data_IF_652947026308
#
_entry.id   IF_652947026308
#
_cell.length_a   1.000
_cell.length_b   1.000
_cell.length_c   1.000
_cell.angle_alpha   90.00
_cell.angle_beta   90.00
_cell.angle_gamma   90.00
#
_symmetry.space_group_name_H-M   'P 1'
#
loop_
_entity.id
_entity.type
_entity.pdbx_description
1 polymer ?
#
# COMPACT_ATOMS: atom_id res chain seq x y z
N UNK A 1 -9.82 2.65 -5.28
CA UNK A 1 -10.71 1.94 -5.22
C UNK A 1 -12.00 3.22 -4.40
N UNK A 2 -12.99 3.41 -4.80
CA UNK A 2 -14.31 4.22 -4.34
C UNK A 2 -14.81 3.21 -3.46
N UNK A 3 -15.42 4.01 -1.95
CA UNK A 3 -15.93 2.68 -1.32
C UNK A 3 -17.10 3.35 -0.19
N UNK A 4 -17.67 2.90 0.89
CA UNK A 4 -18.64 3.59 2.28
C UNK A 4 -18.00 3.07 3.24
N UNK A 5 -17.93 3.83 4.06
CA UNK A 5 -17.50 3.38 5.32
C UNK A 5 -17.80 2.29 6.12
N UNK A 6 -19.22 1.80 5.64
CA UNK A 6 -19.23 -0.16 5.73
C UNK A 6 -18.47 -0.79 4.69
N UNK A 7 -17.42 -0.31 4.12
CA UNK A 7 -17.21 -1.54 3.32
C UNK A 7 -15.85 -1.14 3.26
N UNK A 8 -15.22 -0.37 4.31
CA UNK A 8 -13.45 0.06 4.53
C UNK A 8 -12.90 -1.13 5.07
N UNK A 9 -12.85 -1.66 5.85
CA UNK A 9 -12.48 -2.68 6.81
C UNK A 9 -12.14 -4.15 5.92
N UNK A 10 -13.70 -4.56 4.60
CA UNK A 10 -12.76 -5.83 4.17
C UNK A 10 -12.59 -5.08 2.79
N UNK A 11 -12.37 -3.81 2.38
CA UNK A 11 -11.76 -3.93 1.28
C UNK A 11 -10.12 -3.07 1.43
N UNK A 12 -9.61 -2.53 2.57
CA UNK A 12 -8.48 -2.56 2.90
C UNK A 12 -7.70 -3.20 3.33
N UNK A 13 -8.28 -4.55 4.23
CA UNK A 13 -8.15 -5.95 4.80
C UNK A 13 -7.83 -6.60 3.06
N UNK A 14 -8.36 -6.60 2.29
CA UNK A 14 -8.21 -7.37 0.75
C UNK A 14 -7.02 -6.70 0.09
N UNK A 15 -6.84 -5.53 0.26
CA UNK A 15 -5.46 -4.59 -0.11
C UNK A 15 -4.44 -5.03 0.16
N UNK A 16 -4.29 -5.33 1.62
CA UNK A 16 -2.90 -5.96 2.76
C UNK A 16 -2.64 -7.27 2.28
N UNK A 17 -3.83 -7.98 2.30
CA UNK A 17 -3.94 -9.61 1.56
C UNK A 17 -3.45 -9.68 0.34
N UNK A 18 -3.27 -8.92 -0.55
CA UNK A 18 -3.34 -9.21 -2.18
C UNK A 18 -1.00 -8.68 -1.69
N UNK A 19 -1.02 -7.91 -0.95
CA UNK A 19 0.08 -7.42 -0.64
C UNK A 19 1.15 -8.85 -0.17
N UNK A 20 0.26 -9.03 0.87
CA UNK A 20 0.82 -10.43 1.24
C UNK A 20 1.10 -11.58 0.37
N UNK A 21 -0.28 -11.61 -0.65
CA UNK A 21 0.65 -12.95 -1.47
C UNK A 21 1.16 -12.76 -2.44
N UNK A 22 1.81 -11.29 -2.94
CA UNK A 22 2.66 -10.85 -3.78
C UNK A 22 3.97 -11.16 -3.29
N UNK A 23 3.97 -10.89 -2.17
CA UNK A 23 5.22 -10.91 -1.34
C UNK A 23 5.95 -12.55 -1.27
N UNK A 24 4.79 -13.22 -1.28
CA UNK A 24 4.96 -14.72 -1.07
C UNK A 24 5.15 -15.47 -2.54
N UNK A 25 4.70 -14.46 -3.44
CA UNK A 25 5.13 -15.63 -4.77
C UNK A 25 6.56 -14.95 -4.89
N UNK A 26 6.72 -13.67 -4.87
CA UNK A 26 7.86 -13.13 -4.93
C UNK A 26 9.08 -13.75 -3.49
N UNK A 27 8.87 -14.85 -3.42
CA UNK A 27 9.76 -14.50 -2.07
C UNK A 27 10.00 -13.96 -0.93
N UNK A 28 9.41 -12.60 -0.55
CA UNK A 28 9.64 -11.40 -0.39
C UNK A 28 9.33 -11.56 1.11
N UNK A 29 10.22 -12.14 2.23
CA UNK A 29 10.16 -12.68 3.33
C UNK A 29 10.06 -11.67 4.65
N UNK A 30 11.00 -11.14 4.37
CA UNK A 30 11.38 -9.52 5.93
C UNK A 30 10.41 -8.16 4.71
N UNK A 31 9.41 -7.99 5.53
CA UNK A 31 8.51 -6.49 5.50
C UNK A 31 8.48 -6.51 6.43
N UNK A 32 8.07 -4.71 6.77
CA UNK A 32 7.35 -3.98 7.76
C UNK A 32 6.31 -3.19 7.20
N UNK A 33 5.26 -2.86 7.52
CA UNK A 33 4.30 -2.50 7.76
C UNK A 33 4.60 -1.08 8.32
N UNK A 34 4.97 -0.16 7.75
CA UNK A 34 4.56 1.55 8.72
C UNK A 34 2.92 2.23 8.27
N UNK A 35 2.65 2.02 9.54
CA UNK A 35 1.77 3.43 9.09
C UNK A 35 1.21 4.58 9.89
N UNK A 36 1.27 5.45 9.19
CA UNK A 36 1.46 6.61 9.09
C UNK A 36 0.29 7.67 9.58
N UNK A 37 0.39 8.17 10.51
CA UNK A 37 -0.76 8.93 11.40
C UNK A 37 -0.49 10.34 10.89
N UNK A 38 -1.29 11.26 11.12
CA UNK A 38 -1.63 12.80 10.93
C UNK A 38 -0.30 13.52 12.36
N UNK A 39 -0.32 14.76 12.60
CA UNK A 39 0.04 15.25 13.76
C UNK A 39 -1.11 16.48 13.99
N UNK A 40 -1.52 16.39 14.67
CA UNK A 40 -3.12 17.01 15.72
C UNK A 40 -2.48 19.05 15.35
N UNK A 41 -1.09 18.75 15.27
CA UNK A 41 -0.93 20.46 15.82
C UNK A 41 -0.59 20.83 13.71
N UNK A 42 -0.47 20.35 12.99
CA UNK A 42 -0.68 20.67 11.81
C UNK A 42 -1.88 20.61 10.75
N UNK A 43 -3.09 20.17 11.67
CA UNK A 43 -4.06 20.53 10.69
C UNK A 43 -3.89 22.24 9.87
N UNK A 44 -4.77 21.98 9.30
CA UNK A 44 -5.05 23.50 8.77
C UNK A 44 -3.96 23.82 7.45
N UNK A 45 -2.82 22.81 7.99
CA UNK A 45 -0.69 23.03 7.11
C UNK A 45 -0.77 22.55 6.50
N UNK A 46 -0.05 21.08 6.61
CA UNK A 46 0.22 19.85 6.43
C UNK A 46 -0.72 18.93 5.50
N UNK A 47 -1.78 19.01 6.76
CA UNK A 47 -2.97 17.96 6.79
C UNK A 47 -4.61 18.59 6.46
N UNK A 48 -5.05 18.27 5.77
CA UNK A 48 -6.66 18.91 5.92
C UNK A 48 -7.01 18.59 7.11
N UNK A 49 -7.81 20.09 7.33
CA UNK A 49 -8.28 20.69 9.04
C UNK A 49 -9.62 19.97 8.68
N UNK A 50 -9.71 18.50 9.11
CA UNK A 50 -10.84 17.66 9.28
C UNK A 50 -10.31 16.60 10.59
N UNK A 51 -9.80 17.19 12.13
CA UNK A 51 -9.67 15.90 13.05
C UNK A 51 -10.76 15.10 13.08
N UNK A 52 -12.03 15.31 13.02
CA UNK A 52 -12.74 14.01 13.19
C UNK A 52 -12.58 13.01 12.50
N UNK A 53 -12.63 13.49 11.20
CA UNK A 53 -11.99 12.11 9.63
C UNK A 53 -11.02 11.42 10.03
N UNK A 54 -9.97 12.30 10.77
CA UNK A 54 -8.33 11.74 10.95
C UNK A 54 -8.84 10.50 11.76
N UNK A 55 -9.40 11.35 12.97
CA UNK A 55 -8.98 9.74 13.70
C UNK A 55 -9.92 8.96 13.71
N UNK A 56 -10.87 9.25 13.03
CA UNK A 56 -11.76 8.14 12.82
C UNK A 56 -11.22 6.99 11.49
N UNK A 57 -10.03 7.43 10.63
CA UNK A 57 -9.91 6.47 9.59
C UNK A 57 -8.86 6.10 10.13
N UNK A 58 -8.03 7.02 10.68
CA UNK A 58 -7.01 6.10 11.55
C UNK A 58 -7.48 4.80 12.58
N UNK A 59 -8.43 5.15 13.13
CA UNK A 59 -8.96 3.99 13.60
C UNK A 59 -9.26 3.05 12.99
N UNK A 60 -9.79 3.09 11.93
CA UNK A 60 -10.71 2.14 10.94
C UNK A 60 -9.24 1.40 10.51
N UNK A 61 -8.58 2.09 10.33
CA UNK A 61 -7.05 1.17 9.46
C UNK A 61 -6.26 0.37 10.72
N UNK A 62 -5.87 1.00 11.86
CA UNK A 62 -5.34 0.25 13.08
C UNK A 62 -6.38 -0.73 13.59
N UNK A 63 -7.74 -0.70 13.29
CA UNK A 63 -8.24 -1.95 13.92
C UNK A 63 -8.14 -2.76 13.07
N UNK A 64 -8.12 -2.87 11.65
CA UNK A 64 -7.71 -3.88 10.23
C UNK A 64 -6.47 -4.51 10.70
N UNK A 65 -5.38 -3.51 10.65
CA UNK A 65 -3.82 -4.20 11.12
C UNK A 65 -4.04 -4.83 12.36
N UNK A 66 -4.72 -4.67 13.49
CA UNK A 66 -4.77 -5.17 14.97
C UNK A 66 -5.76 -7.00 14.70
N UNK A 67 -6.47 -6.79 13.70
CA UNK A 67 -7.68 -7.81 13.83
C UNK A 67 -6.84 -8.69 12.08
N UNK A 68 -6.17 -8.61 11.67
CA UNK A 68 -5.40 -9.31 10.49
C UNK A 68 -3.76 -9.81 11.06
N UNK A 69 -3.42 -9.13 13.12
CA UNK A 69 -2.28 -9.71 12.90
C UNK A 69 -1.16 -9.27 12.22
N UNK A 70 -1.34 -8.55 11.21
CA UNK A 70 -0.38 -7.79 10.87
C UNK A 70 1.21 -7.10 11.37
N UNK A 71 2.13 -7.69 11.46
CA UNK A 71 3.25 -6.72 11.88
C UNK A 71 3.24 -5.18 11.62
N UNK A 72 2.92 -4.02 11.98
CA UNK A 72 3.32 -3.09 11.64
C UNK A 72 3.59 -2.00 12.71
N UNK A 73 4.67 -0.78 12.46
CA UNK A 73 4.84 0.17 13.96
C UNK A 73 4.28 1.34 13.29
N UNK A 74 3.81 1.96 13.89
CA UNK A 74 3.21 3.47 13.71
C UNK A 74 4.11 4.77 13.83
N UNK A 75 3.86 5.93 13.14
CA UNK A 75 4.63 6.80 12.80
C UNK A 75 3.85 7.86 12.39
N UNK A 76 3.75 8.84 13.81
CA UNK A 76 3.04 9.97 13.89
C UNK A 76 3.86 11.44 12.35
N UNK A 77 3.04 12.12 12.26
CA UNK A 77 3.24 13.24 11.05
C UNK A 77 4.07 12.74 9.70
N UNK A 78 3.63 11.42 9.71
CA UNK A 78 3.99 11.05 7.90
C UNK A 78 2.89 10.48 7.35
N UNK A 79 1.70 11.10 7.35
CA UNK A 79 0.66 10.85 6.43
C UNK A 79 0.83 11.35 5.38
N UNK A 80 -0.03 11.24 4.24
CA UNK A 80 -0.05 11.86 2.87
C UNK A 80 -0.82 12.90 3.80
N UNK A 81 -1.34 14.30 2.93
CA UNK A 81 -1.88 15.42 3.75
C UNK A 81 -3.74 14.88 3.39
N UNK A 82 -3.91 13.91 2.52
CA UNK A 82 -5.50 13.84 2.42
C UNK A 82 -6.16 12.41 3.90
N UNK A 83 -5.14 12.22 4.15
CA UNK A 83 -5.48 10.31 4.89
C UNK A 83 -4.21 10.08 5.22
N UNK A 84 -4.56 8.95 6.16
CA UNK A 84 -3.81 7.87 6.64
C UNK A 84 -3.09 6.84 5.57
N UNK A 85 -2.11 6.40 6.19
CA UNK A 85 -1.44 5.63 4.47
C UNK A 85 -0.67 4.58 5.73
N UNK A 86 -0.73 3.09 4.85
CA UNK A 86 0.37 1.94 5.47
C UNK A 86 1.27 2.38 3.97
N UNK A 87 2.46 2.21 4.41
CA UNK A 87 4.35 1.91 3.68
C UNK A 87 4.47 0.79 4.03
N UNK A 88 4.56 -0.36 2.61
CA UNK A 88 5.36 -1.51 3.04
C UNK A 88 6.71 -1.65 2.67
N UNK A 89 7.86 -1.75 3.85
CA UNK A 89 8.95 -1.37 3.48
C UNK A 89 9.53 -2.54 3.84
N UNK A 90 10.70 -2.68 2.98
CA UNK A 90 11.38 -4.35 2.43
C UNK A 90 12.92 -3.63 2.39
N UNK A 91 13.62 -4.74 2.44
CA UNK A 91 15.48 -3.97 2.47
C UNK A 91 15.98 -4.80 1.05
N UNK A 92 16.77 -4.03 0.82
CA UNK A 92 17.87 -4.73 -0.17
C UNK A 92 18.52 -5.60 0.14
N UNK A 93 19.33 -6.25 -0.62
CA UNK A 93 20.39 -6.78 -0.18
C UNK A 93 22.18 -6.81 0.25
N UNK A 94 21.66 -5.30 0.37
CA UNK A 94 22.92 -4.41 1.12
C UNK A 94 22.41 -4.04 2.19
N UNK A 95 21.27 -4.44 2.57
CA UNK A 95 19.97 -3.34 4.11
C UNK A 95 19.54 -2.37 3.98
N UNK A 96 19.69 -1.60 2.88
CA UNK A 96 19.06 -0.46 2.28
C UNK A 96 17.61 -0.79 2.88
N UNK A 97 16.36 -0.10 3.42
CA UNK A 97 15.40 0.34 3.56
C UNK A 97 14.58 0.76 2.29
N UNK A 98 13.77 0.30 1.90
CA UNK A 98 13.00 1.22 1.11
C UNK A 98 11.37 0.56 1.12
N UNK A 99 10.50 1.66 0.91
CA UNK A 99 9.04 1.14 0.40
C UNK A 99 8.63 0.88 -0.86
N UNK A 100 8.04 -0.55 -0.99
CA UNK A 100 7.78 -1.36 -1.98
C UNK A 100 5.93 -1.55 -2.49
N UNK A 101 5.06 -1.01 -1.76
CA UNK A 101 4.08 -0.73 -1.70
C UNK A 101 3.42 0.24 -1.07
N UNK A 102 2.43 0.37 -0.91
CA UNK A 102 1.55 1.71 0.02
C UNK A 102 0.05 1.22 -0.62
N UNK A 103 -0.52 1.54 0.76
CA UNK A 103 -1.91 1.48 1.03
C UNK A 103 -2.55 2.30 1.58
N UNK A 104 -3.48 3.64 0.80
CA UNK A 104 -3.38 4.78 1.13
C UNK A 104 -5.00 5.37 1.70
N UNK A 105 -5.83 5.94 2.75
CA UNK A 105 -6.71 5.94 2.36
C UNK A 105 -7.47 7.62 2.38
N UNK A 106 -7.66 8.05 1.49
CA UNK A 106 -8.34 9.48 1.01
C UNK A 106 -9.91 9.61 1.48
N UNK A 107 -9.72 10.58 2.42
CA UNK A 107 -11.20 10.94 2.96
C UNK A 107 -11.36 12.57 2.42
N UNK A 108 -10.58 13.02 2.07
CA UNK A 108 -10.44 14.57 1.41
C UNK A 108 -10.87 14.78 -0.08
N UNK A 109 -10.09 14.24 -0.94
CA UNK A 109 -10.29 14.74 -2.29
C UNK A 109 -11.44 14.43 -3.15
N UNK A 110 -11.87 13.15 -2.60
CA UNK A 110 -13.25 12.85 -3.41
C UNK A 110 -14.27 14.00 -2.73
N UNK A 111 -13.94 14.77 -1.36
CA UNK A 111 -14.79 16.00 -1.41
C UNK A 111 -15.03 17.00 -2.05
N UNK A 112 -13.03 17.00 -1.74
CA UNK A 112 -13.29 18.70 -2.85
C UNK A 112 -13.29 18.59 -4.61
N UNK A 113 -13.10 17.03 -5.04
CA UNK A 113 -14.08 17.22 -6.30
C UNK A 113 -15.46 16.95 -6.31
N UNK A 114 -15.95 16.96 -5.44
CA UNK A 114 -17.82 17.20 -5.34
C UNK A 114 -18.21 15.14 -5.47
N UNK A 115 -17.14 14.48 -5.58
CA UNK A 115 -17.54 13.05 -6.01
C UNK A 115 -18.61 12.78 -5.00
N UNK A 116 -20.03 12.21 -5.48
CA UNK A 116 -20.87 11.98 -4.43
C UNK A 116 -21.71 10.35 -5.15
N UNK A 117 -22.30 9.91 -4.10
CA UNK A 117 -22.88 8.74 -4.48
C UNK A 117 -24.37 8.60 -3.70
N UNK A 118 -25.40 7.83 -4.31
CA UNK A 118 -26.45 7.79 -3.57
C UNK A 118 -26.61 6.70 -2.69
N UNK A 119 -26.97 6.86 -1.93
CA UNK A 119 -26.90 6.06 -0.89
C UNK A 119 -27.90 5.21 -0.32
N UNK A 120 -28.35 4.25 0.73
CA UNK A 120 -29.72 2.75 0.32
C UNK A 120 -30.52 4.06 0.55
N UNK A 121 -30.52 4.61 1.79
CA UNK A 121 -31.20 6.49 2.66
C UNK A 121 -31.44 7.34 1.82
N UNK A 122 -31.17 7.29 0.32
CA UNK A 122 -31.98 7.87 -0.98
C UNK A 122 -31.38 9.25 -0.84
N UNK A 123 -29.70 9.26 -0.28
CA UNK A 123 -29.16 10.61 0.28
C UNK A 123 -28.13 10.16 -0.53
N UNK A 124 -27.13 11.74 -1.01
CA UNK A 124 -25.76 11.19 -1.45
C UNK A 124 -24.94 11.89 -0.80
N UNK A 125 -24.17 11.00 -0.64
CA UNK A 125 -22.77 10.91 0.36
C UNK A 125 -21.26 11.09 -0.66
N UNK A 126 -20.45 11.43 0.06
CA UNK A 126 -18.99 11.59 -0.47
C UNK A 126 -18.02 10.37 -0.17
N UNK A 127 -17.59 9.32 -1.32
CA UNK A 127 -17.20 8.09 -0.31
C UNK A 127 -15.66 8.12 0.17
N UNK A 128 -15.11 7.45 0.99
CA UNK A 128 -13.92 7.48 0.48
C UNK A 128 -13.27 6.77 -0.30
N UNK A 129 -12.05 7.07 -0.14
CA UNK A 129 -11.13 6.60 -1.31
C UNK A 129 -9.94 5.87 -1.25
N UNK A 130 -9.61 4.61 -1.73
CA UNK A 130 -8.24 3.79 -1.41
C UNK A 130 -7.42 3.95 -2.36
N UNK A 131 -6.27 4.46 -2.18
CA UNK A 131 -5.39 4.23 -3.20
C UNK A 131 -3.99 3.07 -2.99
N UNK A 132 -4.17 2.17 -3.93
CA UNK A 132 -3.15 1.27 -3.53
C UNK A 132 -2.29 1.24 -4.82
N UNK A 133 -1.01 0.91 -4.48
CA UNK A 133 0.36 0.26 -5.23
C UNK A 133 1.00 -0.85 -4.60
N UNK A 134 0.73 -2.24 -5.12
CA UNK A 134 0.95 -3.27 -4.91
C UNK A 134 2.59 -3.46 -4.62
N UNK A 135 3.58 -2.73 -5.74
CA UNK A 135 4.35 -3.14 -6.68
C UNK A 135 5.34 -1.61 -6.34
N UNK A 136 5.37 -0.80 -6.35
CA UNK A 136 5.65 0.45 -6.88
C UNK A 136 5.63 0.27 -8.39
N UNK A 137 6.47 1.29 -8.92
CA UNK A 137 6.75 1.11 -10.49
C UNK A 137 7.51 -0.04 -11.01
N UNK A 138 7.66 -0.17 -12.39
CA UNK A 138 8.45 -1.49 -13.02
C UNK A 138 9.74 -1.48 -12.52
N UNK A 139 10.36 -0.50 -13.10
CA UNK A 139 11.56 0.03 -12.99
C UNK A 139 12.23 -0.50 -11.76
N UNK A 140 11.58 0.34 -10.82
CA UNK A 140 11.95 0.02 -9.44
C UNK A 140 11.35 -1.45 -8.41
N UNK A 141 10.92 -1.96 -9.16
CA UNK A 141 10.15 -3.39 -8.61
C UNK A 141 11.06 -4.27 -9.08
N UNK A 142 12.04 -3.82 -10.30
CA UNK A 142 12.83 -5.40 -11.45
C UNK A 142 14.00 -4.11 -10.28
N UNK A 143 14.11 -3.56 -10.35
CA UNK A 143 15.51 -3.40 -9.64
C UNK A 143 15.90 -3.80 -8.29
N UNK A 144 14.40 -3.91 -7.52
CA UNK A 144 14.70 -4.78 -6.40
C UNK A 144 15.00 -6.02 -6.73
N UNK A 145 13.98 -6.64 -7.21
CA UNK A 145 13.89 -7.90 -7.99
C UNK A 145 15.44 -8.59 -8.14
N UNK A 146 16.29 -7.92 -9.19
CA UNK A 146 17.41 -8.32 -9.93
C UNK A 146 18.45 -8.20 -8.13
N UNK A 147 18.20 -7.32 -7.46
CA UNK A 147 18.70 -7.41 -6.10
C UNK A 147 18.92 -8.83 -4.90
N UNK A 148 17.55 -9.04 -4.77
CA UNK A 148 17.18 -9.65 -3.98
C UNK A 148 17.19 -10.98 -4.74
N UNK A 149 17.25 -11.29 -5.81
CA UNK A 149 17.65 -12.83 -6.38
C UNK A 149 19.49 -12.70 -6.74
N UNK A 150 19.70 -11.52 -6.53
CA UNK A 150 21.35 -11.91 -6.91
C UNK A 150 21.57 -12.15 -8.63
N UNK A 151 20.65 -11.84 -9.51
CA UNK A 151 20.44 -11.87 -10.88
C UNK A 151 19.74 -13.57 -10.93
N UNK A 152 20.00 -14.44 -10.17
CA UNK A 152 19.20 -15.85 -10.35
C UNK A 152 17.38 -15.57 -10.23
N UNK A 153 16.93 -15.35 -11.22
CA UNK A 153 15.63 -15.46 -10.97
C UNK A 153 14.69 -16.71 -11.32
N UNK A 154 14.03 -17.28 -10.91
CA UNK A 154 13.35 -18.26 -10.52
C UNK A 154 12.99 -18.25 -12.38
N UNK A 155 12.69 -19.43 -12.55
CA UNK A 155 12.55 -19.92 -14.12
C UNK A 155 10.93 -18.96 -14.69
N UNK A 156 9.92 -19.15 -14.25
CA UNK A 156 8.75 -18.45 -14.46
C UNK A 156 8.93 -17.06 -14.80
N UNK A 157 10.18 -16.26 -14.05
CA UNK A 157 10.47 -14.84 -13.95
C UNK A 157 11.62 -14.43 -15.07
N UNK A 158 12.48 -15.34 -15.05
CA UNK A 158 13.51 -15.21 -15.74
C UNK A 158 13.17 -14.67 -17.42
N UNK A 159 14.12 -13.59 -17.63
CA UNK A 159 13.64 -13.39 -19.16
C UNK A 159 14.52 -13.68 -20.02
N UNK A 160 15.06 -15.78 -20.13
CA UNK A 160 15.24 -16.09 -21.18
C UNK A 160 14.45 -17.60 -19.77
N UNK A 161 14.21 -18.28 -20.53
CA UNK A 161 14.15 -19.42 -19.54
C UNK A 161 15.42 -20.65 -20.03
N UNK A 162 15.39 -21.12 -21.30
CA UNK A 162 16.35 -21.80 -21.68
C UNK A 162 17.14 -21.61 -23.02
N UNK A 163 18.48 -21.22 -23.02
CA UNK A 163 19.21 -21.52 -24.04
C UNK A 163 19.97 -22.51 -24.18
N UNK A 164 19.67 -22.68 -25.69
CA UNK A 164 20.93 -24.22 -25.96
C UNK A 164 22.08 -23.28 -26.79
N UNK A 165 23.17 -24.16 -26.10
CA UNK A 165 24.62 -23.75 -26.32
C UNK A 165 24.89 -25.34 -27.77
N UNK A 166 25.07 -24.37 -29.29
CA UNK A 166 25.55 -25.35 -29.82
C UNK A 166 26.85 -25.67 -29.56
N UNK A 167 27.59 -26.69 -30.14
CA UNK A 167 29.11 -27.17 -29.95
C UNK A 167 29.94 -27.25 -31.03
N UNK A 168 28.98 -26.81 -32.33
CA UNK A 168 29.54 -26.93 -33.56
C UNK A 168 28.92 -25.73 -34.35
N UNK A 169 29.25 -25.22 -35.75
CA UNK A 169 28.59 -24.58 -36.49
C UNK A 169 27.34 -25.69 -37.49
N UNK A 170 27.13 -26.62 -36.67
CA UNK A 170 25.89 -27.63 -37.28
C UNK A 170 24.39 -27.08 -37.08
#
# INVERSE_FOLDING_TARGET
IYLTEEQFESEFNAVNEMYLKYFKIFGIEKYLMRFSTHDPAKLGQKFVDNSALWLKTEDMVRKVLIESGINYVEVANEAAFYGPKIDVQVWSAIGREFTIATNQVDFAVPAKFNLTYRDRDNTDKTPLCIHRAPLGTHERFIGFLIEHYAGNFPLWLAPEQVRILSFGDD
#
